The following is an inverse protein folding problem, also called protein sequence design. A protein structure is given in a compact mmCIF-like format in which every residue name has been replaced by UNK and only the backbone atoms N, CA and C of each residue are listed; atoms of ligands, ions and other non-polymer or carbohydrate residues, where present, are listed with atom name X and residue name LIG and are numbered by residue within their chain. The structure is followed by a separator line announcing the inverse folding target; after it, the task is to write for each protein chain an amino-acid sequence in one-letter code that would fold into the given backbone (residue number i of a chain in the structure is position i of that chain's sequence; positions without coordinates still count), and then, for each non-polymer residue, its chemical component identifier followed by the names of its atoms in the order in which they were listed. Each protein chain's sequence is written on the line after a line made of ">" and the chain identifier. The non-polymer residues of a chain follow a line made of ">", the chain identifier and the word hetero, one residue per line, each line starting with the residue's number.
data_IF_814540296515
#
_entry.id   IF_814540296515
#
_cell.length_a   1.000
_cell.length_b   1.000
_cell.length_c   1.000
_cell.angle_alpha   90.00
_cell.angle_beta   90.00
_cell.angle_gamma   90.00
#
_symmetry.space_group_name_H-M   'P 1'
#
loop_
_entity.id
_entity.type
_entity.pdbx_description
1 polymer ?
#
# COMPACT_ATOMS: atom_id res chain seq x y z
N UNK A 1 -49.15 -34.64 48.12
CA UNK A 1 -47.72 -34.52 47.53
C UNK A 1 -47.85 -33.79 46.11
N UNK A 2 -46.78 -33.20 45.66
CA UNK A 2 -47.01 -32.57 44.33
C UNK A 2 -47.63 -31.66 43.52
N UNK A 3 -48.14 -30.74 42.74
CA UNK A 3 -46.62 -29.36 42.66
C UNK A 3 -47.49 -28.30 42.21
N UNK A 4 -47.50 -27.27 42.31
CA UNK A 4 -47.47 -26.13 41.81
C UNK A 4 -46.72 -25.94 40.42
N UNK A 5 -47.46 -25.42 39.27
CA UNK A 5 -46.41 -25.44 38.09
C UNK A 5 -46.86 -23.92 38.19
N UNK A 6 -46.04 -23.05 38.63
CA UNK A 6 -45.77 -21.71 37.83
C UNK A 6 -45.48 -21.35 36.55
N UNK A 7 -46.16 -20.66 35.37
CA UNK A 7 -45.81 -20.44 34.18
C UNK A 7 -44.66 -19.26 34.32
N UNK A 8 -43.12 -19.48 34.29
CA UNK A 8 -42.33 -18.77 34.14
C UNK A 8 -42.32 -17.86 32.49
N UNK A 9 -42.41 -16.99 32.54
CA UNK A 9 -42.23 -16.48 31.37
C UNK A 9 -40.77 -15.60 31.13
N UNK A 10 -39.73 -16.63 30.53
CA UNK A 10 -38.25 -16.16 30.53
C UNK A 10 -38.69 -14.87 29.40
N UNK A 11 -38.56 -13.56 29.69
CA UNK A 11 -38.35 -12.60 28.81
C UNK A 11 -36.82 -12.70 28.05
N UNK A 12 -36.72 -13.32 26.70
CA UNK A 12 -35.24 -13.12 26.14
C UNK A 12 -34.86 -11.55 26.56
N UNK A 13 -34.37 -11.33 26.87
CA UNK A 13 -33.42 -9.79 26.17
C UNK A 13 -32.45 -10.40 25.60
N UNK A 14 -32.46 -10.17 24.12
CA UNK A 14 -31.77 -9.65 23.35
C UNK A 14 -30.89 -8.49 23.56
N UNK A 15 -29.69 -9.07 23.87
CA UNK A 15 -28.58 -8.24 23.70
C UNK A 15 -28.09 -7.70 22.35
N UNK A 16 -28.79 -6.87 22.19
CA UNK A 16 -28.48 -6.11 20.55
C UNK A 16 -27.15 -5.86 21.02
N UNK A 17 -25.81 -6.35 20.64
CA UNK A 17 -24.52 -5.86 20.47
C UNK A 17 -24.73 -4.89 19.09
N UNK A 18 -24.75 -3.66 19.96
CA UNK A 18 -24.57 -2.24 18.64
C UNK A 18 -23.28 -2.48 18.84
N UNK A 19 -22.72 -3.31 17.52
CA UNK A 19 -21.48 -2.88 17.47
C UNK A 19 -21.12 -1.51 16.77
N UNK A 20 -20.19 -0.55 17.57
CA UNK A 20 -20.07 0.36 17.36
C UNK A 20 -19.64 0.93 16.09
N UNK A 21 -20.74 1.69 15.02
CA UNK A 21 -19.95 1.96 13.91
C UNK A 21 -18.75 2.70 13.77
N UNK A 22 -17.43 2.25 13.13
CA UNK A 22 -16.37 3.24 12.94
C UNK A 22 -16.84 3.98 12.99
N UNK A 23 -15.42 4.93 13.51
CA UNK A 23 -15.69 6.89 13.38
C UNK A 23 -13.51 6.63 13.06
N UNK A 24 -13.70 7.81 11.33
CA UNK A 24 -12.73 7.61 10.88
C UNK A 24 -11.75 9.00 11.97
N UNK A 25 -10.66 8.89 12.47
CA UNK A 25 -9.98 9.90 12.73
C UNK A 25 -9.22 10.75 11.82
N UNK A 26 -9.40 12.52 12.49
CA UNK A 26 -9.36 13.28 11.52
C UNK A 26 -7.99 13.39 10.61
N UNK A 27 -8.43 13.69 9.80
CA UNK A 27 -6.64 14.03 8.67
C UNK A 27 -6.85 15.22 8.25
N UNK A 28 -7.30 16.33 8.64
CA UNK A 28 -7.77 18.08 8.71
C UNK A 28 -5.82 18.56 8.24
N UNK A 29 -5.49 18.12 9.12
CA UNK A 29 -3.93 19.14 8.92
C UNK A 29 -3.21 18.20 7.33
N UNK A 30 -3.37 17.44 6.71
CA UNK A 30 -2.92 16.85 5.50
C UNK A 30 -3.82 17.02 4.42
N UNK A 31 -5.52 16.94 4.87
CA UNK A 31 -6.12 18.02 3.82
C UNK A 31 -5.76 19.33 3.59
N UNK A 32 -5.59 20.16 4.31
CA UNK A 32 -5.27 21.36 3.93
C UNK A 32 -4.30 21.68 3.13
N UNK A 33 -3.19 20.92 3.76
CA UNK A 33 -1.81 21.00 3.12
C UNK A 33 -1.82 20.22 1.38
N UNK A 34 -3.23 19.21 0.98
CA UNK A 34 -3.35 18.89 -0.16
C UNK A 34 -3.90 19.66 -1.22
N UNK A 35 -4.85 20.35 -0.51
CA UNK A 35 -5.70 21.42 -0.76
C UNK A 35 -4.93 22.64 -1.20
N UNK A 36 -3.95 23.15 -0.52
CA UNK A 36 -3.02 24.37 -0.67
C UNK A 36 -1.89 23.73 -2.30
N UNK A 37 -1.40 22.41 -2.18
CA UNK A 37 -0.91 21.61 -3.02
C UNK A 37 -1.71 21.98 -4.22
N UNK A 38 -2.50 21.20 -4.35
CA UNK A 38 -3.46 21.45 -5.82
C UNK A 38 -3.85 23.13 -6.36
N UNK A 39 -3.76 23.78 -5.44
CA UNK A 39 -4.12 25.24 -6.18
C UNK A 39 -2.55 25.63 -6.31
N UNK A 40 -1.69 25.56 -5.62
CA UNK A 40 -0.11 25.83 -6.24
C UNK A 40 0.48 24.88 -7.41
N UNK A 41 0.16 23.66 -7.54
CA UNK A 41 -0.03 22.85 -8.78
C UNK A 41 -0.76 23.79 -10.00
N UNK A 42 -1.78 23.93 -9.74
CA UNK A 42 -2.71 24.67 -11.07
C UNK A 42 -2.47 25.75 -11.03
N UNK A 43 -1.79 26.21 -10.47
CA UNK A 43 -1.43 27.77 -10.72
C UNK A 43 0.66 27.55 -11.52
N UNK A 44 1.40 26.68 -11.03
CA UNK A 44 2.31 26.43 -11.77
C UNK A 44 2.55 26.06 -13.23
N UNK A 45 1.02 24.41 -13.43
CA UNK A 45 0.84 24.52 -15.04
C UNK A 45 0.37 25.43 -15.87
N UNK A 46 -0.52 26.19 -15.33
CA UNK A 46 -1.01 27.30 -15.83
C UNK A 46 0.62 28.25 -16.70
N UNK A 47 1.64 27.71 -16.42
CA UNK A 47 2.61 28.38 -16.95
C UNK A 47 3.38 27.24 -17.60
N UNK A 48 3.34 25.90 -17.75
CA UNK A 48 4.61 24.66 -17.94
C UNK A 48 3.70 23.67 -18.79
N UNK A 49 2.16 23.93 -19.08
CA UNK A 49 1.36 23.02 -19.54
C UNK A 49 1.61 23.09 -21.81
N UNK A 50 2.08 21.92 -21.71
CA UNK A 50 2.88 21.86 -23.52
C UNK A 50 1.55 21.13 -24.28
N UNK A 51 1.08 21.35 -25.59
CA UNK A 51 -0.17 20.70 -26.14
C UNK A 51 -0.12 19.03 -26.35
N UNK A 52 -1.04 19.20 -25.84
CA UNK A 52 -1.38 17.12 -25.82
C UNK A 52 -0.89 16.64 -24.34
N UNK A 53 -1.06 17.16 -23.40
CA UNK A 53 -0.80 17.05 -22.07
C UNK A 53 -1.85 16.77 -21.48
N UNK A 54 -2.04 15.97 -20.02
CA UNK A 54 -2.86 15.74 -18.83
C UNK A 54 -3.94 17.28 -19.12
N UNK A 55 -5.07 17.20 -18.62
CA UNK A 55 -5.95 18.25 -19.07
C UNK A 55 -7.13 18.12 -18.05
N UNK A 56 -7.86 18.87 -17.60
CA UNK A 56 -9.31 18.75 -16.65
C UNK A 56 -9.99 18.25 -16.83
N UNK A 57 -10.48 17.63 -18.53
CA UNK A 57 -11.10 16.76 -19.51
C UNK A 57 -10.58 15.17 -19.16
N UNK A 58 -9.69 15.10 -19.16
CA UNK A 58 -8.94 13.82 -18.97
C UNK A 58 -8.60 13.35 -18.11
N UNK A 59 -8.12 14.44 -16.88
CA UNK A 59 -7.78 13.98 -15.34
C UNK A 59 -8.42 12.73 -14.45
N UNK A 60 -8.23 11.75 -14.28
CA UNK A 60 -8.19 10.82 -13.27
C UNK A 60 -8.06 11.06 -12.39
N UNK A 61 -9.11 10.85 -11.40
CA UNK A 61 -9.11 11.41 -9.76
C UNK A 61 -9.10 10.44 -9.40
N UNK A 62 -7.56 9.90 -8.13
CA UNK A 62 -7.53 9.09 -7.38
C UNK A 62 -7.96 8.92 -5.93
N UNK A 63 -9.18 8.03 -5.30
CA UNK A 63 -10.02 8.93 -4.41
C UNK A 63 -9.62 7.76 -2.98
N UNK A 64 -9.84 8.01 -1.86
CA UNK A 64 -9.94 7.61 -0.49
C UNK A 64 -10.72 6.67 -0.45
N UNK A 65 -10.29 5.57 -0.37
CA UNK A 65 -10.87 3.80 0.05
C UNK A 65 -12.05 4.31 1.01
N UNK A 66 -12.51 5.17 1.90
CA UNK A 66 -13.76 5.02 2.95
C UNK A 66 -14.67 5.84 2.34
N UNK A 67 -14.39 6.96 0.92
CA UNK A 67 -15.18 8.28 1.12
C UNK A 67 -15.68 7.30 -0.55
N UNK A 68 -15.47 6.44 -1.42
CA UNK A 68 -15.87 5.29 -2.40
C UNK A 68 -17.13 4.70 -1.52
N UNK A 69 -18.03 4.70 -2.43
CA UNK A 69 -18.75 4.01 -1.94
C UNK A 69 -18.76 2.33 -2.84
N UNK A 70 -19.92 1.41 -1.51
CA UNK A 70 -19.66 0.16 -1.65
C UNK A 70 -19.25 -0.52 -2.90
N UNK A 71 -20.46 0.12 -3.50
CA UNK A 71 -20.33 -0.91 -4.70
C UNK A 71 -18.98 -0.76 -6.01
N UNK A 72 -18.47 0.42 -5.31
CA UNK A 72 -17.35 1.00 -6.04
C UNK A 72 -16.07 0.16 -5.83
N UNK A 73 -16.09 0.30 -4.11
CA UNK A 73 -14.98 -0.85 -3.56
C UNK A 73 -14.92 -2.13 -4.32
N UNK A 74 -16.34 -3.21 -4.29
CA UNK A 74 -16.57 -4.36 -4.85
C UNK A 74 -16.43 -4.14 -6.36
N UNK A 75 -16.42 -3.22 -7.14
CA UNK A 75 -15.97 -3.14 -8.62
C UNK A 75 -14.22 -3.24 -8.55
N UNK A 76 -13.41 -2.48 -7.85
CA UNK A 76 -12.52 -2.64 -7.81
C UNK A 76 -11.30 -3.94 -7.24
N UNK A 77 -11.99 -4.40 -6.05
CA UNK A 77 -11.72 -5.83 -5.35
C UNK A 77 -12.08 -7.23 -6.86
N UNK A 78 -13.53 -7.20 -7.38
CA UNK A 78 -13.62 -8.09 -8.68
C UNK A 78 -12.62 -7.89 -9.93
N UNK A 79 -12.03 -6.50 -10.34
CA UNK A 79 -11.23 -6.60 -10.89
C UNK A 79 -9.70 -7.17 -10.09
N UNK A 80 -9.65 -7.10 -8.91
CA UNK A 80 -8.13 -7.81 -8.42
C UNK A 80 -8.32 -8.85 -8.78
N UNK A 81 -9.43 -9.92 -7.80
CA UNK A 81 -9.54 -11.22 -7.97
C UNK A 81 -9.31 -11.70 -9.92
N UNK A 82 -9.99 -10.95 -10.80
CA UNK A 82 -9.69 -11.10 -11.97
C UNK A 82 -8.42 -11.21 -12.25
N UNK A 83 -7.65 -9.85 -11.90
CA UNK A 83 -5.94 -9.97 -11.79
C UNK A 83 -5.33 -11.39 -11.62
N UNK A 84 -5.87 -11.95 -10.16
CA UNK A 84 -5.47 -12.92 -9.37
C UNK A 84 -5.82 -14.36 -10.16
N UNK A 85 -7.05 -14.48 -11.51
CA UNK A 85 -7.39 -15.26 -11.93
C UNK A 85 -6.10 -15.71 -13.72
N UNK A 86 -5.82 -14.36 -14.15
CA UNK A 86 -5.56 -14.25 -15.19
C UNK A 86 -3.81 -14.89 -15.30
N UNK A 87 -3.76 -16.14 -16.06
CA UNK A 87 -2.34 -16.59 -16.42
C UNK A 87 -1.09 -15.76 -16.22
N UNK A 88 -0.29 -15.75 -15.52
CA UNK A 88 1.34 -14.65 -15.28
C UNK A 88 1.92 -14.70 -17.31
N UNK A 89 2.39 -13.52 -17.39
CA UNK A 89 2.98 -13.19 -19.14
C UNK A 89 4.08 -13.64 -18.72
N UNK A 90 5.00 -14.26 -17.47
CA UNK A 90 6.64 -14.83 -17.59
C UNK A 90 6.41 -15.73 -18.37
N UNK A 91 7.55 -16.13 -19.81
CA UNK A 91 7.73 -17.57 -19.72
C UNK A 91 7.40 -18.43 -19.07
N UNK A 92 7.25 -19.76 -19.29
CA UNK A 92 7.51 -20.37 -18.52
C UNK A 92 8.49 -21.13 -17.93
N UNK A 93 8.79 -21.56 -16.62
CA UNK A 93 9.79 -21.64 -16.11
C UNK A 93 10.73 -20.43 -15.80
N UNK A 94 10.76 -19.36 -16.34
CA UNK A 94 11.47 -18.27 -16.08
C UNK A 94 11.15 -17.75 -14.54
N UNK A 95 9.87 -17.58 -14.04
CA UNK A 95 9.28 -16.98 -12.70
C UNK A 95 8.49 -18.36 -12.32
N UNK A 96 9.06 -19.78 -11.50
CA UNK A 96 8.57 -20.94 -11.31
C UNK A 96 7.18 -20.43 -10.65
N UNK A 97 7.26 -19.50 -9.28
CA UNK A 97 6.15 -18.79 -8.29
C UNK A 97 4.92 -18.45 -8.99
N UNK A 98 4.78 -17.59 -10.32
CA UNK A 98 4.58 -16.76 -11.08
C UNK A 98 3.31 -17.71 -11.47
N UNK A 99 1.89 -17.97 -11.06
CA UNK A 99 1.12 -18.49 -11.64
C UNK A 99 -0.24 -17.61 -12.05
N UNK A 100 -0.23 -16.22 -11.49
CA UNK A 100 -1.31 -15.45 -12.23
C UNK A 100 -0.88 -14.25 -12.54
N UNK A 101 -1.39 -13.17 -13.03
CA UNK A 101 -1.18 -11.87 -13.87
C UNK A 101 -0.64 -10.93 -12.08
N UNK A 102 -1.15 -11.15 -11.28
CA UNK A 102 -1.11 -10.86 -10.20
C UNK A 102 0.13 -11.05 -9.66
N UNK A 103 0.67 -12.58 -9.36
CA UNK A 103 1.90 -12.83 -9.57
C UNK A 103 2.96 -12.21 -10.02
N UNK A 104 2.83 -11.81 -11.57
CA UNK A 104 4.00 -10.64 -12.03
C UNK A 104 4.11 -9.89 -11.38
N UNK A 105 3.48 -8.98 -10.72
CA UNK A 105 3.46 -7.81 -9.96
C UNK A 105 4.53 -8.24 -8.82
N UNK A 106 3.98 -9.17 -7.83
CA UNK A 106 4.61 -9.97 -6.50
C UNK A 106 6.28 -10.38 -7.61
N UNK A 107 6.21 -10.47 -8.38
CA UNK A 107 7.61 -10.75 -8.27
C UNK A 107 8.40 -10.09 -9.18
N UNK A 108 8.78 -9.09 -9.92
CA UNK A 108 8.61 -7.64 -10.18
C UNK A 108 9.32 -7.20 -8.90
N UNK A 109 8.34 -7.10 -8.26
CA UNK A 109 8.98 -6.11 -6.32
C UNK A 109 9.80 -7.07 -5.74
N UNK A 110 9.70 -8.42 -5.90
CA UNK A 110 10.84 -9.10 -5.32
C UNK A 110 11.80 -9.13 -5.66
N UNK A 111 11.76 -8.90 -7.23
CA UNK A 111 13.46 -9.40 -7.35
C UNK A 111 13.64 -8.57 -7.93
N UNK A 112 13.04 -6.81 -7.64
CA UNK A 112 13.85 -5.46 -7.34
C UNK A 112 14.27 -4.85 -6.35
N UNK A 113 13.58 -5.65 -5.07
CA UNK A 113 13.61 -4.94 -3.57
C UNK A 113 14.78 -4.10 -3.38
N UNK A 114 15.73 -4.74 -3.44
CA UNK A 114 17.08 -3.97 -3.45
C UNK A 114 17.71 -3.13 -4.03
N UNK A 115 16.95 -2.39 -5.16
CA UNK A 115 17.41 -1.68 -6.31
C UNK A 115 15.97 -0.60 -5.86
N UNK A 116 15.13 -0.73 -4.99
CA UNK A 116 13.70 0.08 -5.12
C UNK A 116 13.75 0.82 -4.16
N UNK A 117 14.13 0.34 -2.91
CA UNK A 117 13.89 1.05 -1.57
C UNK A 117 14.90 1.60 -0.80
N UNK A 118 15.08 2.64 0.28
CA UNK A 118 15.95 2.93 0.53
C UNK A 118 17.25 3.68 -0.47
N UNK A 119 16.75 3.94 -1.87
CA UNK A 119 17.25 4.39 -3.27
C UNK A 119 16.71 5.72 -3.62
N UNK A 120 17.24 6.71 -4.79
CA UNK A 120 16.83 7.73 -5.61
C UNK A 120 15.53 7.18 -6.18
N UNK A 121 15.29 6.24 -6.78
CA UNK A 121 14.22 5.71 -7.47
C UNK A 121 12.95 5.11 -6.79
N UNK A 122 12.76 4.78 -5.41
CA UNK A 122 11.86 4.51 -4.53
C UNK A 122 10.41 5.32 -4.91
N UNK A 123 10.64 6.73 -4.65
CA UNK A 123 9.26 6.96 -5.30
C UNK A 123 8.54 6.86 -5.95
N UNK A 124 9.19 7.18 -7.28
CA UNK A 124 8.84 6.86 -8.93
C UNK A 124 8.88 5.63 -9.63
N UNK A 125 9.93 5.25 -8.51
CA UNK A 125 9.35 3.33 -9.20
C UNK A 125 8.24 2.59 -8.63
N UNK A 126 7.62 3.48 -7.56
CA UNK A 126 6.66 2.83 -6.72
C UNK A 126 5.36 3.39 -7.14
N UNK A 127 5.29 5.19 -8.15
CA UNK A 127 4.09 5.44 -8.62
C UNK A 127 4.02 4.98 -9.78
N UNK A 128 5.07 4.07 -10.36
CA UNK A 128 4.51 3.53 -11.71
C UNK A 128 4.57 2.54 -11.80
N UNK A 129 5.31 1.52 -10.38
CA UNK A 129 4.82 0.15 -10.84
C UNK A 129 2.85 0.41 -9.85
N UNK A 130 2.68 1.09 -9.29
CA UNK A 130 0.80 1.36 -8.99
C UNK A 130 0.31 1.97 -10.03
N UNK A 131 0.61 2.97 -11.23
CA UNK A 131 -0.32 2.91 -12.39
C UNK A 131 -0.51 1.77 -13.28
N UNK A 132 0.93 1.13 -13.11
CA UNK A 132 0.96 -0.25 -14.38
C UNK A 132 0.00 -1.01 -13.80
N UNK A 133 0.21 -0.87 -12.67
CA UNK A 133 -1.15 -1.97 -11.87
C UNK A 133 -2.60 -2.02 -11.96
N UNK A 134 -2.65 0.05 -12.12
CA UNK A 134 -4.04 0.25 -12.49
C UNK A 134 -4.11 -0.32 -13.87
N UNK A 135 -3.49 0.22 -14.69
CA UNK A 135 -3.57 -0.01 -15.96
C UNK A 135 -3.89 -1.30 -16.72
N UNK A 136 -3.12 -2.44 -15.76
CA UNK A 136 -3.48 -4.15 -15.79
C UNK A 136 -4.98 -4.67 -15.07
N UNK A 137 -5.14 -3.33 -14.49
CA UNK A 137 -6.98 -3.70 -13.86
C UNK A 137 -8.26 -3.00 -14.68
N UNK A 138 -7.65 -1.88 -15.66
CA UNK A 138 -8.29 -1.27 -16.48
C UNK A 138 -8.50 -2.21 -17.59
N UNK A 139 -7.28 -2.62 -17.94
CA UNK A 139 -7.19 -2.97 -19.72
C UNK A 139 -7.53 -4.59 -19.75
N UNK A 140 -7.48 -5.22 -18.89
CA UNK A 140 -7.01 -6.53 -18.51
C UNK A 140 -8.62 -7.19 -17.95
N UNK A 141 -9.00 -6.52 -17.08
CA UNK A 141 -9.75 -6.89 -16.23
C UNK A 141 -11.29 -5.74 -16.24
N UNK A 142 -11.24 -4.88 -17.06
CA UNK A 142 -12.34 -3.92 -17.35
C UNK A 142 -12.86 -2.71 -16.23
N UNK A 143 -11.84 -3.15 -15.55
CA UNK A 143 -11.99 -1.90 -14.25
C UNK A 143 -12.32 -0.22 -15.18
N UNK A 144 -13.08 0.44 -14.60
CA UNK A 144 -13.50 1.75 -15.08
C UNK A 144 -12.84 2.88 -14.08
N UNK A 145 -12.91 2.82 -12.85
CA UNK A 145 -12.51 2.98 -11.60
C UNK A 145 -11.24 3.29 -11.43
N UNK A 146 -10.51 4.07 -10.91
CA UNK A 146 -8.84 4.87 -10.69
C UNK A 146 -8.34 3.73 -9.44
N UNK A 147 -6.97 3.44 -9.44
CA UNK A 147 -6.63 3.47 -8.38
C UNK A 147 -6.92 3.95 -6.87
N UNK A 148 -7.67 3.28 -5.81
CA UNK A 148 -8.00 4.11 -4.80
C UNK A 148 -6.41 3.93 -3.59
N UNK A 149 -6.28 4.86 -2.53
CA UNK A 149 -5.66 4.99 -1.61
C UNK A 149 -6.13 4.34 -0.01
N UNK A 150 -5.05 4.15 0.81
CA UNK A 150 -6.04 3.87 1.89
C UNK A 150 -5.19 5.18 3.10
N UNK A 151 -6.17 6.12 3.41
CA UNK A 151 -5.36 6.99 4.51
C UNK A 151 -5.64 6.78 5.51
N UNK A 152 -4.17 6.26 6.14
CA UNK A 152 -3.64 5.87 7.29
C UNK A 152 -4.69 6.36 8.66
N UNK A 153 -4.01 7.61 8.46
CA UNK A 153 -4.93 9.00 9.28
C UNK A 153 -6.14 8.64 9.65
N UNK A 154 -6.92 7.90 9.01
CA UNK A 154 -8.80 7.62 8.91
C UNK A 154 -9.07 6.59 10.17
N UNK A 155 -8.04 5.54 9.78
CA UNK A 155 -7.63 4.44 10.46
C UNK A 155 -6.51 3.91 11.82
N UNK A 156 -6.38 5.11 12.18
CA UNK A 156 -4.88 4.91 13.11
C UNK A 156 -5.36 4.65 14.19
N UNK A 157 -6.31 4.45 14.53
CA UNK A 157 -6.85 4.28 16.12
C UNK A 157 -7.63 2.95 16.32
N UNK A 158 -8.03 2.54 15.00
CA UNK A 158 -8.79 1.60 14.85
C UNK A 158 -8.65 0.70 13.44
N UNK A 159 -7.56 0.49 13.04
CA UNK A 159 -7.70 -0.29 11.66
C UNK A 159 -8.51 -1.29 11.22
N UNK A 160 -8.75 -2.41 12.86
CA UNK A 160 -9.58 -3.73 12.63
C UNK A 160 -10.86 -3.45 11.90
N UNK A 161 -11.41 -2.30 12.39
CA UNK A 161 -12.69 -2.44 11.98
C UNK A 161 -12.75 -1.65 10.93
N UNK A 162 -11.76 -0.62 10.20
CA UNK A 162 -12.22 0.14 9.20
C UNK A 162 -12.29 -0.39 8.06
N UNK A 163 -13.07 0.03 7.09
CA UNK A 163 -13.41 -0.18 6.02
C UNK A 163 -12.41 -1.01 5.26
N UNK A 164 -11.56 -0.93 5.24
CA UNK A 164 -9.55 -1.28 4.68
C UNK A 164 -10.23 -3.07 5.00
N UNK A 165 -10.56 -3.34 6.27
CA UNK A 165 -9.83 -4.72 6.87
C UNK A 165 -10.78 -5.01 8.01
N UNK A 166 -12.59 -4.50 7.82
CA UNK A 166 -13.52 -4.99 8.34
C UNK A 166 -13.87 -6.57 7.67
N UNK A 167 -13.52 -7.08 6.93
CA UNK A 167 -14.19 -8.03 6.44
C UNK A 167 -15.18 -8.37 5.69
N UNK A 168 -15.96 -7.40 5.13
CA UNK A 168 -16.93 -7.00 4.63
C UNK A 168 -16.91 -7.44 3.16
N UNK A 169 -17.77 -7.35 2.41
CA UNK A 169 -17.44 -7.98 1.46
C UNK A 169 -16.85 -6.35 0.48
N UNK A 170 -16.96 -5.59 0.54
CA UNK A 170 -16.83 -4.28 -0.11
C UNK A 170 -15.66 -3.99 0.82
N UNK A 171 -14.56 -4.69 1.61
CA UNK A 171 -12.89 -4.36 2.10
C UNK A 171 -11.82 -5.09 1.56
N UNK A 172 -10.87 -4.82 1.88
CA UNK A 172 -9.94 -5.83 1.40
C UNK A 172 -9.48 -6.71 2.18
N UNK A 173 -10.87 -7.71 2.55
CA UNK A 173 -10.57 -8.59 3.17
C UNK A 173 -10.83 -8.29 5.17
N UNK A 174 -10.32 -9.53 5.80
CA UNK A 174 -10.48 -8.87 7.12
C UNK A 174 -9.19 -9.04 7.85
N UNK A 175 -8.73 -9.09 9.56
CA UNK A 175 -7.92 -9.42 9.75
C UNK A 175 -7.93 -11.02 9.66
N UNK A 176 -6.73 -11.58 10.28
CA UNK A 176 -6.66 -12.83 10.36
C UNK A 176 -7.67 -13.75 10.94
N UNK A 177 -7.38 -14.74 11.12
CA UNK A 177 -7.78 -15.87 12.20
C UNK A 177 -6.88 -15.45 13.26
N UNK A 178 -7.65 -15.53 14.77
CA UNK A 178 -6.56 -15.62 15.95
C UNK A 178 -5.77 -16.43 15.80
N UNK A 179 -4.31 -16.28 15.63
CA UNK A 179 -3.07 -17.46 16.10
C UNK A 179 -2.28 -16.76 17.45
N UNK A 180 -2.46 -18.09 18.48
CA UNK A 180 -1.17 -17.46 19.29
C UNK A 180 0.03 -17.60 18.89
N UNK A 181 1.07 -16.21 18.91
CA UNK A 181 2.38 -16.14 18.36
C UNK A 181 3.10 -14.99 18.91
N UNK A 182 4.20 -14.97 18.74
CA UNK A 182 4.99 -14.04 19.65
C UNK A 182 4.80 -12.65 18.97
N UNK A 183 5.83 -11.40 19.59
CA UNK A 183 5.70 -10.34 18.53
C UNK A 183 6.56 -10.61 17.27
N UNK A 184 6.12 -10.03 16.41
CA UNK A 184 6.42 -10.07 14.62
C UNK A 184 7.52 -9.27 14.76
N UNK A 185 8.83 -9.82 14.60
CA UNK A 185 10.37 -9.00 14.17
C UNK A 185 10.41 -8.51 12.47
N UNK A 186 9.87 -7.42 13.01
CA UNK A 186 9.65 -6.28 11.74
C UNK A 186 11.07 -5.89 11.26
N UNK A 187 12.32 -6.03 11.82
CA UNK A 187 13.34 -5.47 11.62
C UNK A 187 14.72 -6.28 11.89
N UNK A 188 15.98 -6.52 10.62
CA UNK A 188 16.82 -7.55 10.87
C UNK A 188 17.89 -6.87 11.90
N UNK A 189 17.38 -5.62 12.59
CA UNK A 189 18.22 -5.39 13.61
C UNK A 189 17.58 -5.77 15.14
N UNK A 190 16.11 -6.43 15.07
CA UNK A 190 16.06 -7.07 16.65
C UNK A 190 15.25 -5.48 17.26
N UNK A 191 15.88 -4.47 16.81
CA UNK A 191 15.05 -3.33 17.99
C UNK A 191 13.66 -2.85 18.48
N UNK A 192 12.49 -3.66 17.17
CA UNK A 192 11.45 -3.68 17.47
C UNK A 192 10.33 -5.09 17.37
N UNK A 193 10.06 -5.06 18.74
CA UNK A 193 8.86 -6.66 18.68
C UNK A 193 7.81 -5.92 18.66
N UNK A 194 7.13 -6.22 17.22
CA UNK A 194 5.60 -5.44 17.68
C UNK A 194 4.65 -6.70 18.23
N UNK A 195 4.10 -6.36 19.33
CA UNK A 195 3.16 -6.72 20.11
C UNK A 195 2.08 -7.60 18.73
N UNK A 196 1.77 -8.99 19.53
CA UNK A 196 1.19 -9.74 18.75
C UNK A 196 -0.33 -9.57 18.83
N UNK A 197 -0.81 -8.96 17.45
CA UNK A 197 -2.26 -8.61 17.81
C UNK A 197 -3.57 -9.41 17.89
N UNK A 198 -4.65 -9.15 17.17
CA UNK A 198 -5.84 -10.18 17.67
C UNK A 198 -5.74 -11.16 15.94
N UNK A 199 -5.07 -10.97 15.32
CA UNK A 199 -5.02 -12.36 14.26
C UNK A 199 -3.88 -13.19 14.02
N UNK A 200 -2.50 -13.12 12.80
CA UNK A 200 -1.68 -13.90 12.82
C UNK A 200 -2.18 -14.90 11.71
N UNK A 201 -3.43 -15.53 11.65
CA UNK A 201 -3.69 -16.64 10.90
C UNK A 201 -3.80 -16.40 9.84
N UNK A 202 -4.66 -17.10 8.59
CA UNK A 202 -5.63 -16.97 7.71
C UNK A 202 -6.37 -15.77 7.53
N UNK A 203 -6.65 -15.13 6.58
CA UNK A 203 -7.87 -14.43 6.61
C UNK A 203 -8.70 -14.84 5.73
N UNK A 204 -10.06 -15.11 6.71
CA UNK A 204 -11.49 -16.74 6.08
C UNK A 204 -12.71 -15.29 5.83
N UNK A 205 -12.80 -14.05 5.65
CA UNK A 205 -13.69 -13.08 5.57
C UNK A 205 -13.54 -11.65 4.61
N UNK A 206 -13.97 -11.31 3.89
CA UNK A 206 -14.17 -10.55 2.57
C UNK A 206 -13.62 -11.17 1.28
N UNK A 207 -13.50 -9.98 0.26
CA UNK A 207 -13.37 -10.63 -0.94
C UNK A 207 -11.92 -12.04 -1.26
N UNK A 208 -11.17 -11.54 -0.34
CA UNK A 208 -10.04 -12.12 -0.53
C UNK A 208 -9.69 -13.68 0.33
N UNK A 209 -10.55 -14.31 0.92
CA UNK A 209 -10.94 -15.22 1.71
C UNK A 209 -10.09 -16.16 1.29
N UNK A 210 -10.43 -16.59 -0.54
CA UNK A 210 -9.73 -17.87 -1.02
C UNK A 210 -8.71 -17.41 -1.89
N UNK A 211 -8.19 -16.26 -2.03
CA UNK A 211 -6.48 -15.87 -2.66
C UNK A 211 -5.32 -16.58 -1.75
N UNK A 212 -4.81 -17.00 -3.21
CA UNK A 212 -3.28 -18.06 -3.19
C UNK A 212 -2.38 -17.19 -2.87
N UNK A 213 -1.37 -17.15 -1.89
CA UNK A 213 -0.04 -16.39 -2.28
C UNK A 213 0.99 -17.30 -2.77
N UNK A 214 1.23 -17.20 -3.70
CA UNK A 214 1.97 -18.12 -4.45
C UNK A 214 3.80 -18.12 -4.60
N UNK A 215 4.00 -16.94 -3.81
CA UNK A 215 5.14 -16.89 -3.47
C UNK A 215 5.60 -16.13 -2.17
N UNK A 216 7.25 -16.13 -1.73
CA UNK A 216 7.62 -15.79 -0.73
C UNK A 216 7.07 -16.83 0.48
N UNK A 217 7.41 -16.38 1.27
CA UNK A 217 8.49 -16.17 2.23
C UNK A 217 9.65 -15.33 1.76
N UNK A 218 10.07 -14.57 1.97
CA UNK A 218 11.72 -15.07 1.91
C UNK A 218 12.17 -13.98 2.84
N UNK A 219 11.36 -12.72 3.42
CA UNK A 219 12.13 -12.34 4.71
C UNK A 219 10.67 -12.61 5.32
N UNK A 220 10.25 -13.60 6.02
CA UNK A 220 9.34 -13.56 7.33
C UNK A 220 9.40 -13.08 8.66
N UNK A 221 8.64 -12.21 8.74
CA UNK A 221 8.46 -11.22 10.04
C UNK A 221 7.50 -11.97 11.18
N UNK A 222 6.75 -13.29 10.66
CA UNK A 222 6.36 -14.04 11.42
C UNK A 222 7.45 -15.52 11.52
N UNK A 223 6.94 -15.93 12.96
CA UNK A 223 7.53 -16.98 13.06
C UNK A 223 6.53 -18.26 12.93
N UNK A 224 6.06 -18.16 12.13
CA UNK A 224 5.27 -19.74 12.24
C UNK A 224 5.95 -20.78 11.33
N UNK A 225 5.35 -22.06 11.55
CA UNK A 225 6.08 -23.53 11.08
C UNK A 225 6.21 -23.55 9.32
N UNK A 226 4.63 -22.86 8.92
CA UNK A 226 4.73 -23.18 8.00
C UNK A 226 5.06 -21.89 6.57
N UNK A 227 5.59 -20.45 7.46
CA UNK A 227 6.38 -19.57 6.92
C UNK A 227 7.57 -19.31 6.63
N UNK A 228 7.96 -20.20 6.24
CA UNK A 228 9.78 -20.75 6.05
C UNK A 228 9.97 -20.32 4.55
N UNK A 229 11.29 -19.67 4.64
CA UNK A 229 12.10 -18.79 3.92
C UNK A 229 12.29 -20.03 2.70
N UNK A 230 11.75 -19.37 1.62
CA UNK A 230 12.01 -20.42 -0.03
C UNK A 230 13.03 -19.45 -0.83
N UNK A 231 13.38 -20.14 -1.77
CA UNK A 231 14.23 -19.68 -2.92
C UNK A 231 13.45 -18.00 -3.57
N UNK A 232 13.99 -17.45 -4.15
CA UNK A 232 13.66 -16.34 -4.51
C UNK A 232 13.25 -16.62 -5.54
N UNK A 233 11.31 -16.17 -5.80
CA UNK A 233 10.69 -16.16 -6.87
C UNK A 233 10.33 -17.79 -6.78
N UNK A 234 10.33 -18.95 -5.64
CA UNK A 234 9.88 -20.10 -5.66
C UNK A 234 8.12 -20.50 -5.93
N UNK A 235 7.70 -21.30 -6.09
CA UNK A 235 6.23 -21.70 -6.02
C UNK A 235 6.31 -22.00 -4.51
N UNK A 236 5.39 -21.60 -3.97
CA UNK A 236 5.48 -21.47 -1.99
C UNK A 236 3.62 -20.95 -2.20
N UNK A 237 2.53 -22.12 -2.54
CA UNK A 237 1.22 -21.79 -2.29
C UNK A 237 0.58 -21.89 -1.15
N UNK A 238 0.01 -20.55 -0.35
CA UNK A 238 -0.40 -20.56 0.82
C UNK A 238 -1.94 -19.64 1.11
N UNK A 239 -2.17 -19.39 2.13
CA UNK A 239 -3.53 -18.60 2.41
C UNK A 239 -2.49 -17.10 2.67
N UNK A 240 -3.64 -16.12 2.47
CA UNK A 240 -3.32 -15.08 2.86
C UNK A 240 -3.34 -14.74 4.66
N UNK A 241 -2.22 -14.04 4.99
CA UNK A 241 -2.39 -13.95 6.42
C UNK A 241 -2.51 -12.80 7.00
N UNK A 242 -2.72 -11.70 8.05
CA UNK A 242 -2.65 -10.95 8.57
C UNK A 242 -2.63 -10.63 9.87
N UNK A 243 -2.02 -10.02 10.70
CA UNK A 243 -2.16 -9.23 11.79
C UNK A 243 -2.27 -8.09 12.13
N UNK A 244 -3.68 -7.19 11.89
CA UNK A 244 -3.20 -6.37 11.70
C UNK A 244 -3.58 -5.50 12.66
N UNK A 245 -2.37 -4.28 13.32
CA UNK A 245 -1.67 -3.97 14.25
C UNK A 245 -2.20 -2.61 14.80
N UNK A 246 -3.18 -2.24 15.32
CA UNK A 246 -3.39 -0.98 16.13
C UNK A 246 -2.21 -0.39 16.72
N UNK A 247 -1.85 -1.21 17.38
CA UNK A 247 -0.12 -0.66 17.85
C UNK A 247 0.66 -0.09 16.94
N UNK A 248 1.19 -0.71 15.51
CA UNK A 248 1.85 -0.02 14.50
C UNK A 248 1.23 1.17 14.56
N UNK A 249 -0.26 1.36 13.80
CA UNK A 249 -0.89 2.20 12.68
C UNK A 249 -1.08 3.28 14.28
N UNK A 250 -1.34 3.21 15.36
CA UNK A 250 -1.26 4.60 16.47
C UNK A 250 0.10 5.32 16.75
N UNK A 251 1.57 4.52 16.09
CA UNK A 251 2.33 5.08 16.37
C UNK A 251 3.13 5.66 15.24
N UNK A 252 3.36 5.22 14.10
CA UNK A 252 3.39 5.59 12.55
C UNK A 252 2.58 6.05 11.93
N UNK A 253 0.96 6.09 11.99
CA UNK A 253 0.24 6.31 10.58
C UNK A 253 -0.84 7.12 10.88
N UNK A 254 -0.58 7.82 11.92
CA UNK A 254 -1.87 9.03 12.52
C UNK A 254 -1.33 10.35 11.73
N UNK A 255 -2.30 11.12 11.21
CA UNK A 255 -2.37 12.33 10.54
C UNK A 255 -1.49 13.70 10.85
N UNK A 256 -0.98 13.55 12.39
CA UNK A 256 0.36 14.43 12.41
C UNK A 256 1.66 13.89 11.78
N UNK A 257 1.88 12.54 11.74
CA UNK A 257 2.89 11.37 11.24
C UNK A 257 3.01 12.11 9.72
N UNK A 258 2.21 11.87 9.12
CA UNK A 258 2.07 12.41 7.54
C UNK A 258 2.36 13.98 7.38
N UNK A 259 1.98 14.78 8.39
CA UNK A 259 1.71 16.28 8.84
C UNK A 259 3.12 16.86 8.58
N UNK A 260 3.89 16.18 9.73
CA UNK A 260 4.86 15.80 10.19
C UNK A 260 5.98 15.49 9.08
N UNK A 261 6.04 14.81 8.66
CA UNK A 261 6.52 14.22 7.21
C UNK A 261 7.05 15.24 6.02
N UNK A 262 5.31 15.82 5.71
CA UNK A 262 5.32 16.49 4.90
C UNK A 262 6.50 18.31 5.13
N UNK A 263 5.75 18.79 6.02
CA UNK A 263 6.54 19.93 6.48
C UNK A 263 7.66 19.92 7.22
N UNK A 264 7.80 19.22 7.84
CA UNK A 264 9.36 19.32 8.42
C UNK A 264 10.22 18.23 7.53
N UNK A 265 10.24 18.07 6.11
CA UNK A 265 11.64 17.63 4.96
C UNK A 265 11.66 19.01 4.16
N UNK A 266 13.19 19.71 4.39
CA UNK A 266 13.09 20.57 3.53
C UNK A 266 13.18 20.04 1.75
N UNK A 267 13.92 18.82 2.28
CA UNK A 267 14.32 18.50 0.90
C UNK A 267 13.87 16.77 0.05
N UNK A 268 14.13 16.53 -0.60
CA UNK A 268 13.87 15.34 -0.95
C UNK A 268 14.49 13.81 -0.18
N UNK A 269 15.29 13.55 -0.18
CA UNK A 269 16.22 13.37 0.64
C UNK A 269 15.82 12.86 1.89
N UNK A 270 15.68 13.72 2.77
CA UNK A 270 14.98 14.06 3.79
C UNK A 270 13.75 13.27 4.11
N UNK A 271 12.90 13.94 2.81
CA UNK A 271 11.88 13.09 2.87
C UNK A 271 10.70 11.84 2.65
N UNK A 272 12.12 11.25 1.48
CA UNK A 272 11.99 9.70 1.03
C UNK A 272 12.60 8.85 2.61
N UNK A 273 13.46 9.54 2.71
CA UNK A 273 14.36 8.49 3.59
C UNK A 273 13.36 8.30 5.52
N UNK A 274 13.08 9.29 5.86
CA UNK A 274 12.12 9.46 7.09
C UNK A 274 10.63 9.16 7.32
N UNK A 275 9.98 9.15 5.18
CA UNK A 275 8.58 8.38 5.05
C UNK A 275 9.24 6.79 5.07
N UNK A 276 10.52 6.55 5.04
CA UNK A 276 11.10 4.70 4.80
C UNK A 276 11.95 4.38 6.56
N UNK A 277 11.36 5.28 7.06
CA UNK A 277 12.20 5.01 9.04
C UNK A 277 13.14 5.34 8.98
N UNK A 278 13.65 6.19 8.16
CA UNK A 278 15.49 6.49 8.49
C UNK A 278 16.30 5.56 8.79
N UNK A 279 16.31 4.53 8.08
CA UNK A 279 17.53 3.58 8.75
C UNK A 279 17.06 2.53 10.03
N UNK A 280 16.06 3.41 10.71
CA UNK A 280 14.74 2.41 11.57
C UNK A 280 15.67 2.76 12.87
N UNK A 281 16.24 3.83 13.40
CA UNK A 281 17.04 4.69 14.78
C UNK A 281 15.83 4.15 15.36
N UNK A 282 15.83 3.69 16.58
CA UNK A 282 15.11 3.50 17.65
C UNK A 282 14.03 2.85 17.69
N UNK A 283 13.93 1.77 16.35
CA UNK A 283 12.45 1.40 15.83
C UNK A 283 11.35 2.37 15.08
N UNK A 284 12.02 3.00 14.41
CA UNK A 284 11.30 4.07 13.75
C UNK A 284 10.94 3.97 12.41
N UNK A 285 9.31 3.51 12.16
CA UNK A 285 9.10 3.03 10.93
C UNK A 285 8.66 4.09 9.35
N UNK A 286 8.59 5.45 9.93
CA UNK A 286 7.61 6.06 9.14
C UNK A 286 6.08 5.58 8.95
N UNK A 287 5.82 6.25 7.88
CA UNK A 287 4.39 5.95 7.65
C UNK A 287 4.95 4.83 6.69
N UNK A 288 5.35 4.99 5.59
CA UNK A 288 6.07 3.24 4.61
C UNK A 288 5.89 2.02 4.85
N UNK A 289 6.75 1.94 6.31
CA UNK A 289 7.16 0.76 6.99
C UNK A 289 5.98 0.74 7.96
N UNK A 290 5.30 1.81 8.34
CA UNK A 290 4.42 1.42 9.72
C UNK A 290 2.68 1.26 9.09
N UNK A 291 2.46 1.86 7.74
CA UNK A 291 1.44 1.46 6.79
C UNK A 291 1.34 -0.30 6.26
N UNK A 292 2.52 -0.89 5.75
CA UNK A 292 3.12 -1.91 5.41
C UNK A 292 2.92 -3.27 7.09
N UNK A 293 3.61 -2.63 7.88
CA UNK A 293 3.76 -3.66 9.74
C UNK A 293 2.26 -3.49 10.23
N UNK A 294 1.48 -2.27 9.82
CA UNK A 294 -0.22 -2.26 10.28
C UNK A 294 -0.86 -3.64 9.59
N UNK A 295 -0.82 -3.70 8.16
CA UNK A 295 -1.03 -5.29 7.82
C UNK A 295 -0.68 -6.20 8.60
N UNK A 296 0.64 -6.00 8.55
CA UNK A 296 1.48 -7.35 9.27
C UNK A 296 1.11 -8.85 8.41
N UNK A 297 0.86 -9.74 9.37
CA UNK A 297 0.98 -11.33 8.32
C UNK A 297 1.68 -11.82 7.38
N UNK A 298 1.39 -12.23 6.80
CA UNK A 298 2.23 -12.73 5.52
C UNK A 298 1.17 -12.97 4.12
N UNK A 299 1.58 -12.05 3.18
CA UNK A 299 2.90 -11.47 3.26
C UNK A 299 3.22 -10.22 3.37
N UNK A 300 1.93 -9.18 4.00
CA UNK A 300 2.08 -7.84 4.27
C UNK A 300 3.25 -7.28 5.11
N UNK A 301 3.88 -8.30 5.67
CA UNK A 301 4.75 -8.13 7.07
C UNK A 301 6.18 -8.09 6.25
N UNK A 302 6.10 -8.66 4.76
CA UNK A 302 7.40 -9.59 4.23
C UNK A 302 7.83 -8.19 3.59
N UNK A 303 9.11 -8.22 3.30
CA UNK A 303 10.17 -6.80 2.85
C UNK A 303 10.36 -6.42 1.47
N UNK A 304 10.29 -8.53 0.82
CA UNK A 304 10.21 -8.26 -0.80
C UNK A 304 9.03 -8.32 -1.31
N UNK A 305 7.96 -10.32 -0.61
CA UNK A 305 6.73 -10.04 -0.77
C UNK A 305 5.57 -9.37 -0.81
N UNK A 306 5.72 -8.75 -0.25
CA UNK A 306 4.15 -7.57 0.28
C UNK A 306 3.56 -7.16 -0.96
N UNK A 307 3.88 -6.80 -1.65
CA UNK A 307 2.46 -6.44 -2.68
C UNK A 307 1.94 -7.89 -3.23
N UNK A 308 2.07 -9.10 -2.47
CA UNK A 308 1.11 -10.49 -2.05
C UNK A 308 -0.11 -10.42 -1.73
N UNK A 309 0.23 -9.24 -0.90
CA UNK A 309 -1.21 -8.68 -0.19
C UNK A 309 -2.04 -7.57 -0.94
N UNK A 310 -2.94 -7.74 -1.09
CA UNK A 310 -4.07 -6.49 -2.24
C UNK A 310 -3.91 -5.40 -1.38
N UNK A 311 -4.07 -5.11 -0.40
CA UNK A 311 -4.05 -3.84 0.41
C UNK A 311 -3.04 -3.32 0.14
N UNK A 312 -1.74 -3.30 -0.66
CA UNK A 312 -0.03 -2.91 -0.72
C UNK A 312 -0.47 -2.05 -2.06
N UNK A 313 -1.23 -2.05 -3.25
CA UNK A 313 -1.64 -0.93 -4.05
C UNK A 313 -2.67 0.21 -3.50
N UNK A 314 -3.25 0.30 -2.11
CA UNK A 314 -4.04 1.45 -1.49
C UNK A 314 -2.67 1.96 -0.65
N UNK A 315 -1.66 1.02 -0.12
CA UNK A 315 -0.65 2.01 0.62
C UNK A 315 0.04 2.88 -0.17
N UNK A 316 0.58 2.27 -1.25
CA UNK A 316 1.18 2.60 -2.29
C UNK A 316 0.33 4.07 -3.18
N UNK A 317 -0.96 3.88 -3.36
CA UNK A 317 -1.53 5.17 -3.65
C UNK A 317 -1.51 5.80 -2.51
N UNK A 318 -1.58 5.73 -1.10
CA UNK A 318 -1.03 6.70 -0.08
C UNK A 318 -0.17 7.59 0.19
N UNK A 319 1.07 6.37 -0.33
CA UNK A 319 2.64 7.01 -0.51
C UNK A 319 2.78 7.98 -1.59
N UNK A 320 2.30 7.58 -2.51
CA UNK A 320 1.94 8.41 -4.01
C UNK A 320 1.45 10.18 -3.72
N UNK A 321 0.36 9.82 -2.87
CA UNK A 321 -0.43 11.00 -2.33
C UNK A 321 0.59 11.79 -1.35
N UNK A 322 1.32 11.56 -0.65
CA UNK A 322 1.97 12.05 0.58
C UNK A 322 2.93 12.73 -0.54
N UNK A 323 3.80 12.05 -0.93
CA UNK A 323 4.74 12.41 -2.16
C UNK A 323 4.18 13.65 -3.16
N UNK A 324 3.18 13.61 -3.87
CA UNK A 324 2.32 14.43 -4.69
C UNK A 324 2.04 16.04 -4.17
N UNK A 325 1.38 15.61 -2.59
CA UNK A 325 1.02 16.71 -1.72
C UNK A 325 2.63 17.28 -1.12
N UNK A 326 3.55 16.75 -0.65
CA UNK A 326 4.99 17.71 -0.86
C UNK A 326 5.62 18.04 -1.68
N UNK A 327 5.86 17.87 -3.17
CA UNK A 327 6.21 18.34 -4.36
C UNK A 327 5.43 19.49 -4.65
N UNK A 328 3.81 19.43 -4.35
CA UNK A 328 3.41 20.59 -4.52
C UNK A 328 2.89 21.51 -3.54
N UNK A 329 3.37 20.93 -2.38
CA UNK A 329 3.73 22.38 -1.53
C UNK A 329 5.18 23.57 -2.37
N UNK A 330 5.57 22.51 -2.93
CA UNK A 330 6.51 24.08 -3.99
C UNK A 330 7.24 23.66 -5.71
N UNK A 331 5.86 23.42 -6.40
CA UNK A 331 6.12 22.51 -7.52
C UNK A 331 7.89 22.92 -7.98
N UNK A 332 8.12 24.20 -8.37
CA UNK A 332 9.20 25.17 -9.04
C UNK A 332 10.46 23.68 -8.78
N UNK A 333 10.92 23.79 -7.29
CA UNK A 333 11.40 23.17 -6.87
C UNK A 333 11.86 21.89 -6.50
N UNK A 334 10.28 20.89 -6.52
CA UNK A 334 10.31 19.60 -5.88
C UNK A 334 9.72 18.47 -7.06
N UNK A 335 9.57 19.20 -8.08
CA UNK A 335 8.77 18.20 -9.02
C UNK A 335 9.60 17.54 -9.42
N UNK A 336 10.75 17.86 -9.67
CA UNK A 336 11.84 17.25 -10.22
C UNK A 336 13.43 16.88 -9.42
N UNK A 337 12.96 16.87 -8.14
CA UNK A 337 13.72 16.73 -6.95
C UNK A 337 13.84 15.25 -7.33
N UNK A 338 15.57 15.03 -6.96
CA UNK A 338 15.66 13.89 -7.05
C UNK A 338 17.13 13.73 -5.38
N UNK A 339 17.12 12.54 -4.83
CA UNK A 339 18.19 12.44 -3.94
C UNK A 339 17.98 10.93 -3.70
N UNK A 340 19.76 10.56 -3.28
CA UNK A 340 20.47 9.06 -2.69
C UNK A 340 20.93 8.63 -3.88
N UNK A 341 21.20 7.17 -4.06
CA UNK A 341 21.93 6.57 -4.76
C UNK A 341 21.32 5.34 -5.08
N UNK A 342 21.43 4.50 -6.12
CA UNK A 342 21.14 3.90 -6.73
C UNK A 342 21.36 2.51 -6.43
N UNK A 343 21.61 2.02 -4.71
CA UNK A 343 21.93 0.86 -4.34
C UNK A 343 21.06 1.26 -2.75
N UNK A 344 20.08 -0.40 -1.78
CA UNK A 344 19.89 -0.15 -0.76
C UNK A 344 20.72 0.56 0.36
N UNK A 345 20.16 1.91 0.75
CA UNK A 345 20.51 2.61 2.11
C UNK A 345 21.98 3.12 1.08
N UNK A 346 22.35 2.52 0.40
CA UNK A 346 24.03 3.01 -0.18
C UNK A 346 24.53 1.88 0.26
N UNK A 347 24.52 1.06 0.45
CA UNK A 347 25.11 -0.04 0.56
C UNK A 347 25.28 -1.76 -0.20
N UNK A 348 26.01 -1.90 -1.08
CA UNK A 348 26.97 -1.12 -1.05
C UNK A 348 27.33 0.66 -1.72
N UNK A 349 28.39 1.14 -1.26
CA UNK A 349 27.90 2.48 -2.35
C UNK A 349 28.22 2.53 -3.60
N UNK A 350 26.55 3.35 -3.98
CA UNK A 350 26.71 3.28 -5.69
C UNK A 350 26.60 4.92 -5.60
N UNK A 351 26.96 5.48 -7.25
CA UNK A 351 26.64 6.06 -7.55
C UNK A 351 24.77 6.98 -7.42
N UNK A 352 25.20 8.67 -7.53
CA UNK A 352 23.94 8.99 -7.47
C UNK A 352 23.07 8.87 -8.21
N UNK A 353 21.58 8.58 -8.22
CA UNK A 353 20.62 8.53 -8.48
C UNK A 353 20.34 9.70 -9.82
N UNK A 354 19.84 9.65 -10.73
CA UNK A 354 19.69 10.96 -11.87
C UNK A 354 18.14 10.59 -12.49
N UNK A 355 17.61 11.77 -12.95
CA UNK A 355 16.55 11.73 -13.68
C UNK A 355 16.05 11.02 -15.15
N UNK A 356 17.58 10.49 -15.35
CA UNK A 356 17.45 9.36 -16.82
C UNK A 356 17.94 8.14 -16.46
N UNK A 357 17.54 7.77 -15.06
CA UNK A 357 17.76 6.20 -14.33
C UNK A 357 16.43 5.69 -14.90
N UNK A 358 16.64 4.66 -15.66
CA UNK A 358 15.56 3.84 -15.89
C UNK A 358 14.93 2.88 -14.76
N UNK A 359 13.44 2.96 -14.99
CA UNK A 359 12.48 2.16 -14.34
C UNK A 359 11.80 1.05 -15.10
N UNK A 360 12.75 -0.55 -14.83
CA UNK A 360 11.98 -1.13 -15.40
C UNK A 360 11.01 -1.93 -14.43
N UNK A 361 9.82 -2.05 -15.71
CA UNK A 361 8.24 -3.04 -15.43
C UNK A 361 8.64 -3.73 -15.60
N UNK A 362 9.70 -4.63 -16.72
CA UNK A 362 9.09 -5.99 -17.48
C UNK A 362 8.18 -5.83 -17.98
N UNK A 363 7.63 -7.05 -17.46
CA UNK A 363 5.96 -7.50 -18.27
C UNK A 363 4.95 -6.99 -17.74
N UNK A 364 5.04 -5.57 -17.19
CA UNK A 364 4.03 -4.95 -16.10
C UNK A 364 3.13 -4.08 -17.14
N UNK A 365 4.16 -3.61 -17.46
CA UNK A 365 3.52 -1.90 -18.33
C UNK A 365 4.67 -1.41 -19.02
N UNK A 366 4.71 -0.22 -20.04
CA UNK A 366 5.48 0.98 -19.91
C UNK A 366 6.45 1.11 -18.85
N UNK A 367 8.32 0.77 -19.37
CA UNK A 367 9.40 1.25 -18.46
C UNK A 367 9.68 3.02 -18.68
N UNK A 368 10.07 3.73 -18.21
CA UNK A 368 10.44 5.11 -18.10
C UNK A 368 11.37 5.70 -17.62
N UNK A 369 12.16 6.37 -17.65
CA UNK A 369 12.98 7.45 -16.98
C UNK A 369 12.40 7.93 -15.64
N UNK A 370 13.25 8.06 -14.60
CA UNK A 370 12.66 8.72 -13.75
C UNK A 370 11.75 10.21 -13.84
N UNK A 371 12.66 10.72 -14.47
CA UNK A 371 12.43 12.19 -14.92
C UNK A 371 10.55 11.91 -15.75
N UNK A 372 10.73 11.25 -16.12
CA UNK A 372 9.09 10.57 -16.72
C UNK A 372 8.22 10.43 -15.91
N UNK A 373 7.88 10.15 -14.77
CA UNK A 373 6.85 9.86 -14.00
C UNK A 373 7.23 10.96 -12.88
N UNK A 374 8.01 12.12 -12.68
CA UNK A 374 8.16 13.11 -11.37
C UNK A 374 7.19 13.73 -11.62
N UNK A 375 6.12 14.20 -12.88
CA UNK A 375 4.53 14.52 -12.36
C UNK A 375 3.58 13.42 -12.45
N UNK A 376 2.10 14.48 -11.72
CA UNK A 376 1.11 12.73 -12.40
C UNK A 376 0.86 13.46 -13.29
N UNK A 377 0.85 14.61 -13.79
CA UNK A 377 0.37 15.00 -14.85
C UNK A 377 0.66 14.90 -16.32
N UNK A 378 1.93 13.98 -16.38
CA UNK A 378 2.38 13.71 -17.34
C UNK A 378 4.01 14.70 -17.27
N UNK A 379 5.01 13.97 -18.12
CA UNK A 379 5.97 14.48 -18.54
C UNK A 379 6.37 14.01 -19.79
N UNK A 380 6.32 15.30 -20.74
CA UNK A 380 7.12 14.54 -22.51
C UNK A 380 8.05 13.69 -22.20
N UNK A 381 7.63 12.39 -23.24
CA UNK A 381 8.25 11.17 -23.52
C UNK A 381 8.20 9.86 -22.00
N UNK A 382 7.56 10.37 -20.97
CA UNK A 382 6.77 9.25 -20.11
C UNK A 382 5.60 8.81 -20.69
N UNK A 383 4.90 7.97 -19.99
CA UNK A 383 4.24 7.12 -19.89
C UNK A 383 3.14 7.44 -20.25
N UNK A 384 2.23 8.70 -19.89
CA UNK A 384 1.61 9.36 -19.78
C UNK A 384 0.40 9.52 -19.00
N UNK A 385 1.33 9.32 -17.45
CA UNK A 385 0.70 10.26 -16.36
C UNK A 385 -0.40 10.70 -16.30
N UNK A 386 -1.82 10.49 -16.09
CA UNK A 386 -2.46 11.71 -16.04
C UNK A 386 -3.67 11.80 -14.95
N UNK A 387 -3.03 11.86 -13.31
CA UNK A 387 -4.41 11.79 -12.43
C UNK A 387 -3.73 12.91 -11.20
N UNK A 388 -4.86 13.15 -10.35
CA UNK A 388 -4.75 13.49 -9.18
C UNK A 388 -5.79 12.72 -8.21
N UNK A 389 -5.28 13.69 -6.75
CA UNK A 389 -5.72 12.75 -5.35
C UNK A 389 -6.85 13.83 -5.03
N UNK A 390 -7.92 13.56 -4.34
CA UNK A 390 -8.99 14.32 -3.77
C UNK A 390 -9.65 13.38 -2.45
#
# INVERSE_FOLDING_TARGET
>A
MYRNCILAWASMLTVLSTTSAWTPASTIATDLLAASGLVKLAAYEAGHSGPGQCTLDNISIRQEWTQMAPSERQKYTNAVLCLQSKPSKFPPGVVPGAKTRYDDFVAVHMNQTLLIHGTANFLSWHRLFTWNYEQALRNECGYQGTQPYWNWGKSAFDPINSPMFDGSDYSMGGNGVFEAHNCTQALPTGVNCIPPGQGGGCVKTGPFKNYVVDMGPFSPTLAEPEDTAVPLLAYNPRCLKRDVSPWVSSNWTKDSDTYNLITQSPDILTFQNVMQGNGFPGGFFGVHAGGHYTIGGDPGGDFFASPGDPAFFLHHGMIDRVWWIWQNQDPANRLNAIGGTITFFNQPPGRNGTLTDNLDMFNLGPSSEIGGVMSTLGNPGGPGLCYTYV
#
